data_IF_302674688414
#
_entry.id   IF_302674688414
#
_cell.length_a   1.000
_cell.length_b   1.000
_cell.length_c   1.000
_cell.angle_alpha   90.00
_cell.angle_beta   90.00
_cell.angle_gamma   90.00
#
_symmetry.space_group_name_H-M   'P 1'
#
loop_
_entity.id
_entity.type
_entity.pdbx_description
1 polymer ?
#
# COMPACT_ATOMS: atom_id res chain seq x y z
N UNK A 1 -5.07 11.05 15.23
CA UNK A 1 -3.37 11.63 14.90
C UNK A 1 -3.02 10.84 13.20
N UNK A 2 -2.45 11.63 12.49
CA UNK A 2 -1.45 11.03 11.62
C UNK A 2 -0.32 10.27 11.61
N UNK A 3 0.53 9.72 12.03
CA UNK A 3 1.55 9.39 11.97
C UNK A 3 2.52 9.67 10.39
N UNK A 4 3.55 10.25 9.93
CA UNK A 4 4.43 10.25 9.00
C UNK A 4 5.42 9.64 9.61
N UNK A 5 5.54 8.36 8.16
CA UNK A 5 6.59 7.16 8.23
C UNK A 5 7.42 7.40 6.94
N UNK A 6 8.86 7.22 7.03
CA UNK A 6 9.16 7.10 5.39
C UNK A 6 10.11 5.50 5.41
N UNK A 7 9.41 4.87 4.91
CA UNK A 7 9.48 3.47 4.83
C UNK A 7 10.54 2.81 3.20
N UNK A 8 11.21 1.87 3.51
CA UNK A 8 12.06 1.50 2.94
C UNK A 8 11.47 0.90 1.73
N UNK A 9 12.43 0.84 0.53
CA UNK A 9 11.51 0.09 -0.60
C UNK A 9 11.91 -1.66 -0.16
N UNK A 10 10.98 -2.46 -0.72
CA UNK A 10 10.49 -3.94 0.25
C UNK A 10 10.04 -4.08 1.43
N UNK A 11 9.51 -2.79 1.96
CA UNK A 11 8.57 -2.97 2.93
C UNK A 11 6.85 -3.04 2.22
N UNK A 12 6.34 -3.64 3.39
CA UNK A 12 5.18 -4.28 3.48
C UNK A 12 4.03 -3.78 3.90
N UNK A 13 3.04 -2.37 3.45
CA UNK A 13 2.35 -1.80 3.82
C UNK A 13 0.61 -2.62 3.31
N UNK A 14 0.33 -3.32 2.99
CA UNK A 14 -0.22 -4.34 3.01
C UNK A 14 0.01 -5.70 2.59
N UNK A 15 -0.68 -6.63 3.34
CA UNK A 15 -0.25 -8.00 3.40
C UNK A 15 -1.24 -8.90 3.09
N UNK A 16 -1.70 -9.45 2.19
CA UNK A 16 -3.16 -10.47 1.28
C UNK A 16 -3.58 -11.40 2.66
N UNK A 17 -4.68 -11.19 2.56
CA UNK A 17 -4.85 -12.66 3.67
C UNK A 17 -5.79 -11.64 5.50
N UNK A 18 -4.81 -10.42 5.49
CA UNK A 18 -4.42 -9.71 6.44
C UNK A 18 -6.04 -9.10 6.72
N UNK A 19 -6.44 -8.50 7.53
CA UNK A 19 -7.21 -7.11 7.92
C UNK A 19 -6.33 -5.72 8.38
N UNK A 20 -6.52 -4.79 7.76
CA UNK A 20 -5.20 -3.59 8.30
C UNK A 20 -6.33 -3.14 9.10
N UNK A 21 -5.94 -1.61 9.82
CA UNK A 21 -6.28 -0.99 10.88
C UNK A 21 -6.19 0.16 10.70
N UNK A 22 -4.89 0.54 9.63
CA UNK A 22 -4.54 2.19 9.31
C UNK A 22 -5.11 1.92 7.40
N UNK A 23 -4.42 3.32 7.01
CA UNK A 23 -4.49 3.80 5.78
C UNK A 23 -3.19 4.43 5.46
N UNK A 24 -2.61 4.60 4.34
CA UNK A 24 -1.75 5.40 4.15
C UNK A 24 -1.54 6.07 3.15
N UNK A 25 -1.46 7.52 2.68
CA UNK A 25 -0.99 8.40 2.44
C UNK A 25 0.33 8.74 1.63
N UNK A 26 0.35 8.61 0.13
CA UNK A 26 1.47 8.47 -0.65
C UNK A 26 2.14 10.16 -0.45
N UNK A 27 2.95 10.32 0.01
CA UNK A 27 3.57 12.11 0.14
C UNK A 27 4.71 12.16 -0.83
N UNK A 28 5.30 10.93 -1.39
CA UNK A 28 6.49 10.67 -2.52
C UNK A 28 6.74 8.87 -2.33
N UNK A 29 7.54 8.95 -3.64
CA UNK A 29 7.49 7.16 -3.89
C UNK A 29 6.51 6.81 -4.76
N UNK A 30 6.59 5.28 -4.32
CA UNK A 30 5.91 4.73 -5.15
C UNK A 30 5.43 3.72 -4.16
N UNK A 31 4.32 3.00 -4.45
CA UNK A 31 3.50 1.81 -3.86
C UNK A 31 3.32 0.87 -4.66
N UNK A 32 3.82 -0.14 -4.96
CA UNK A 32 3.59 -1.57 -6.02
C UNK A 32 2.16 -2.75 -5.68
N UNK A 33 0.80 -2.63 -5.90
CA UNK A 33 0.15 -3.51 -5.66
C UNK A 33 0.12 -4.66 -6.45
N UNK A 34 -0.07 -6.10 -6.25
CA UNK A 34 -0.13 -6.79 -6.90
C UNK A 34 -0.79 -8.02 -6.47
N UNK A 35 -1.21 -8.91 -7.08
CA UNK A 35 -2.25 -10.21 -6.69
C UNK A 35 -1.82 -11.22 -7.62
N UNK A 36 -1.58 -12.74 -6.66
CA UNK A 36 -0.82 -13.75 -6.89
C UNK A 36 0.13 -13.49 -7.97
N UNK A 37 1.18 -12.42 -7.05
CA UNK A 37 2.65 -12.04 -8.15
C UNK A 37 1.77 -11.50 -9.34
N UNK A 38 0.83 -11.09 -10.00
CA UNK A 38 0.62 -10.34 -10.51
C UNK A 38 0.54 -8.83 -10.65
N UNK A 39 1.32 -8.24 -10.92
CA UNK A 39 1.27 -6.74 -10.72
C UNK A 39 -0.05 -5.76 -11.22
N UNK A 40 -1.19 -5.53 -11.01
CA UNK A 40 -2.24 -4.85 -11.00
C UNK A 40 -1.91 -3.58 -11.12
N UNK A 41 -1.15 -2.29 -10.33
CA UNK A 41 -0.75 -1.10 -10.56
C UNK A 41 0.14 -0.22 -9.71
N UNK A 42 0.85 0.31 -10.14
CA UNK A 42 1.80 1.35 -9.26
C UNK A 42 0.89 2.59 -8.80
N UNK A 43 0.97 2.91 -7.30
CA UNK A 43 0.59 4.10 -6.89
C UNK A 43 1.73 4.85 -6.47
N UNK A 44 1.26 6.02 -6.72
CA UNK A 44 2.23 7.73 -6.45
C UNK A 44 1.69 8.50 -5.76
N UNK A 45 2.48 9.64 -5.80
CA UNK A 45 2.38 10.61 -4.54
C UNK A 45 0.55 10.80 -4.66
N UNK A 46 0.10 11.13 -3.69
CA UNK A 46 -1.34 11.37 -3.75
C UNK A 46 -2.27 10.11 -3.67
N UNK A 47 -2.10 9.15 -3.82
CA UNK A 47 -2.89 8.23 -3.63
C UNK A 47 -2.80 7.89 -2.76
N UNK A 48 -3.99 7.33 -2.19
CA UNK A 48 -4.35 6.36 -1.28
C UNK A 48 -3.98 4.49 -0.89
N UNK A 49 -3.71 4.50 -0.29
CA UNK A 49 -3.47 2.69 0.32
C UNK A 49 -4.09 2.48 0.97
N UNK A 50 -4.76 1.10 0.60
CA UNK A 50 -5.66 0.78 1.98
C UNK A 50 -7.30 1.47 2.20
N UNK A 51 -7.90 2.60 1.58
CA UNK A 51 -9.16 2.95 2.21
C UNK A 51 -9.89 2.40 1.67
N UNK A 52 -10.27 1.44 0.87
CA UNK A 52 -11.27 0.26 0.40
C UNK A 52 -11.29 -0.55 1.98
N UNK A 53 -10.04 -1.59 1.97
CA UNK A 53 -10.42 -2.59 3.06
C UNK A 53 -10.54 -1.88 4.43
N UNK A 54 -9.85 -1.01 4.87
CA UNK A 54 -10.43 -0.15 6.34
C UNK A 54 -11.98 0.03 6.03
N UNK A 55 -12.44 0.83 5.35
CA UNK A 55 -14.00 1.05 4.80
C UNK A 55 -14.70 -0.26 5.64
N UNK A 56 -14.33 -1.13 4.35
CA UNK A 56 -15.29 -2.69 4.24
C UNK A 56 -14.73 -3.90 5.79
N UNK A 57 -13.72 -3.18 6.48
CA UNK A 57 -13.38 -3.99 6.84
C UNK A 57 -12.80 -5.45 6.63
N UNK A 58 -12.69 -6.01 5.31
CA UNK A 58 -12.47 -6.91 4.46
C UNK A 58 -11.10 -7.34 4.97
N UNK A 59 -10.84 -8.35 5.06
CA UNK A 59 -9.05 -8.92 4.48
C UNK A 59 -8.14 -8.52 3.07
N UNK A 60 -7.36 -8.26 2.98
CA UNK A 60 -6.77 -7.46 1.94
C UNK A 60 -6.52 -8.95 1.15
N UNK A 61 -7.02 -8.70 -0.36
CA UNK A 61 -6.98 -9.93 -1.33
C UNK A 61 -5.71 -9.30 -2.52
N UNK A 62 -4.58 -7.85 -1.87
CA UNK A 62 -4.08 -7.60 -2.57
C UNK A 62 -2.85 -7.12 -1.59
N UNK A 63 -1.33 -7.92 -2.28
CA UNK A 63 0.15 -7.47 -1.73
C UNK A 63 0.22 -5.91 -2.15
N UNK A 64 0.69 -4.82 -0.81
CA UNK A 64 1.36 -3.36 -1.53
C UNK A 64 2.68 -2.93 -0.84
N UNK A 65 3.47 -3.35 -1.54
CA UNK A 65 5.20 -3.08 -1.51
C UNK A 65 5.46 -1.83 -1.59
N UNK A 66 6.73 -1.21 -1.19
CA UNK A 66 6.73 0.33 -1.52
C UNK A 66 8.06 -0.16 -2.49
N UNK A 67 7.76 0.24 -3.31
CA UNK A 67 8.71 0.57 -4.74
C UNK A 67 10.14 0.73 -4.36
N UNK A 68 10.73 0.56 -5.52
CA UNK A 68 12.08 1.81 -5.65
C UNK A 68 11.93 2.89 -6.27
N UNK A 69 12.21 4.04 -5.98
CA UNK A 69 12.22 5.64 -6.41
C UNK A 69 11.95 5.46 -8.13
N UNK A 70 11.11 5.47 -8.99
CA UNK A 70 12.03 6.15 -10.67
C UNK A 70 12.25 6.98 -10.77
N UNK A 71 13.81 6.83 -11.50
CA UNK A 71 14.25 7.64 -11.91
C UNK A 71 14.41 8.86 -12.96
#
# INVERSE_FOLDING_TARGET
MGIWTNDEAGERLIERGKHIDTLSLIISGRVRVSRDERIIVDLVAGDIVGSTLLMTGAPADVDAVVGEPTS
#
